data_IF_291858568732
#
_entry.id   IF_291858568732
#
_cell.length_a   1.000
_cell.length_b   1.000
_cell.length_c   1.000
_cell.angle_alpha   90.00
_cell.angle_beta   90.00
_cell.angle_gamma   90.00
#
_symmetry.space_group_name_H-M   'P 1'
#
loop_
_entity.id
_entity.type
_entity.pdbx_description
1 polymer ?
#
# COMPACT_ATOMS: atom_id res chain seq x y z
N UNK A 1 -10.60 -37.50 -7.17
CA UNK A 1 -9.02 -36.47 -7.22
C UNK A 1 -9.63 -35.66 -5.97
N UNK A 2 -10.19 -35.17 -5.63
CA UNK A 2 -10.62 -34.22 -4.16
C UNK A 2 -9.99 -35.38 -2.51
N UNK A 3 -10.45 -36.41 -3.12
CA UNK A 3 -10.54 -37.54 -2.16
C UNK A 3 -9.14 -38.46 -1.81
N UNK A 4 -7.80 -37.72 -3.01
CA UNK A 4 -6.73 -38.38 -3.05
C UNK A 4 -5.67 -37.36 -2.80
N UNK A 5 -6.14 -36.00 -3.33
CA UNK A 5 -5.35 -35.02 -2.46
C UNK A 5 -5.16 -34.05 -1.00
N UNK A 6 -6.51 -34.62 -0.37
CA UNK A 6 -6.48 -34.33 0.92
C UNK A 6 -5.31 -34.82 1.60
N UNK A 7 -4.90 -35.62 1.62
CA UNK A 7 -3.52 -36.23 2.63
C UNK A 7 -2.94 -35.65 2.11
N UNK A 8 -2.15 -35.71 1.06
CA UNK A 8 -0.69 -34.50 0.40
C UNK A 8 -1.23 -33.01 1.10
N UNK A 9 -1.90 -32.38 1.07
CA UNK A 9 -2.11 -31.26 1.70
C UNK A 9 -2.11 -31.12 3.12
N UNK A 10 -2.30 -32.35 3.76
CA UNK A 10 -2.19 -32.45 5.13
C UNK A 10 -1.04 -32.35 5.69
N UNK A 11 -0.13 -32.95 4.69
CA UNK A 11 1.53 -33.44 5.16
C UNK A 11 2.77 -32.08 4.79
N UNK A 12 1.77 -31.24 3.83
CA UNK A 12 3.01 -30.22 3.77
C UNK A 12 2.33 -28.96 4.57
N UNK A 13 1.22 -28.91 5.04
CA UNK A 13 0.79 -27.88 5.94
C UNK A 13 1.85 -28.41 7.26
N UNK A 14 1.92 -29.08 8.01
CA UNK A 14 1.91 -29.48 9.61
C UNK A 14 3.94 -29.78 9.63
N UNK A 15 3.93 -30.57 8.95
CA UNK A 15 5.50 -30.83 8.80
C UNK A 15 6.51 -29.58 8.54
N UNK A 16 6.16 -29.18 7.89
CA UNK A 16 7.06 -27.90 6.83
C UNK A 16 6.95 -26.36 8.15
N UNK A 17 5.67 -26.12 8.15
CA UNK A 17 5.60 -24.76 9.10
C UNK A 17 6.29 -25.08 10.78
N UNK A 18 6.65 -26.22 11.14
CA UNK A 18 7.50 -26.53 12.46
C UNK A 18 9.04 -26.31 11.70
N UNK A 19 9.02 -26.88 11.04
CA UNK A 19 11.06 -26.81 10.56
C UNK A 19 10.98 -25.46 10.12
N UNK A 20 10.39 -24.37 9.42
CA UNK A 20 10.68 -23.13 8.91
C UNK A 20 10.59 -22.40 10.03
N UNK A 21 10.23 -22.26 10.95
CA UNK A 21 10.21 -21.58 12.14
C UNK A 21 11.51 -21.75 12.39
N UNK A 22 12.67 -22.34 12.39
CA UNK A 22 13.39 -22.82 13.29
C UNK A 22 15.12 -22.34 12.86
N UNK A 23 14.76 -22.32 11.65
CA UNK A 23 16.61 -21.71 10.89
C UNK A 23 16.22 -21.15 10.00
N UNK A 24 16.51 -19.90 10.26
CA UNK A 24 16.88 -18.84 9.37
C UNK A 24 18.15 -18.29 8.91
N UNK A 25 18.98 -18.79 7.70
CA UNK A 25 20.17 -18.35 7.47
C UNK A 25 20.04 -18.22 5.55
N UNK A 26 20.66 -17.11 4.70
CA UNK A 26 20.93 -16.50 3.66
C UNK A 26 20.51 -18.18 2.61
N UNK A 27 21.38 -18.78 2.63
CA UNK A 27 21.45 -20.10 2.18
C UNK A 27 20.21 -21.15 1.95
N UNK A 28 19.40 -21.01 2.88
CA UNK A 28 17.96 -21.14 3.24
C UNK A 28 17.13 -21.02 2.03
N UNK A 29 17.52 -19.54 2.03
CA UNK A 29 15.81 -19.04 1.02
C UNK A 29 16.02 -19.43 -0.30
N UNK A 30 17.51 -19.70 -1.10
CA UNK A 30 17.42 -20.28 -2.31
C UNK A 30 17.04 -21.63 -2.43
N UNK A 31 17.02 -22.69 -1.33
CA UNK A 31 16.69 -23.89 -1.52
C UNK A 31 15.12 -23.84 -1.22
N UNK A 32 14.37 -22.85 -0.99
CA UNK A 32 13.19 -22.92 -0.22
C UNK A 32 12.26 -22.09 -1.10
N UNK A 33 13.04 -21.36 -1.93
CA UNK A 33 12.45 -20.69 -3.61
C UNK A 33 12.00 -21.88 -4.52
N UNK A 34 13.62 -22.83 -4.73
CA UNK A 34 13.63 -23.67 -5.82
C UNK A 34 12.71 -24.85 -4.90
N UNK A 35 12.46 -25.23 -4.07
CA UNK A 35 11.69 -26.37 -3.63
C UNK A 35 10.19 -25.86 -3.57
N UNK A 36 9.71 -24.63 -3.38
CA UNK A 36 8.11 -23.89 -3.65
C UNK A 36 7.88 -24.14 -5.30
N UNK A 37 9.02 -23.56 -6.17
CA UNK A 37 8.76 -23.79 -7.47
C UNK A 37 8.99 -24.95 -7.80
N UNK A 38 9.47 -25.91 -7.60
CA UNK A 38 9.49 -26.81 -8.15
C UNK A 38 8.16 -28.05 -7.25
N UNK A 39 7.45 -27.77 -6.29
CA UNK A 39 5.95 -28.10 -5.87
C UNK A 39 5.54 -27.57 -6.67
N UNK A 40 5.14 -26.46 -7.20
CA UNK A 40 4.41 -25.73 -7.88
C UNK A 40 4.25 -25.87 -9.37
N UNK A 41 6.00 -26.34 -10.19
CA UNK A 41 5.64 -27.21 -11.31
C UNK A 41 5.23 -28.51 -10.82
N UNK A 42 5.18 -29.44 -10.30
CA UNK A 42 4.99 -30.75 -9.88
C UNK A 42 3.13 -30.65 -9.73
N UNK A 43 2.83 -29.30 -9.16
CA UNK A 43 1.41 -29.20 -8.86
C UNK A 43 0.53 -28.98 -10.39
N UNK A 44 1.07 -28.02 -11.27
CA UNK A 44 0.41 -27.60 -12.45
C UNK A 44 0.89 -28.39 -13.77
N UNK A 45 1.88 -29.04 -13.66
CA UNK A 45 1.84 -30.49 -14.77
C UNK A 45 0.98 -31.09 -14.29
N UNK A 46 0.62 -31.58 -12.83
CA UNK A 46 -0.22 -32.68 -12.83
C UNK A 46 -1.68 -32.28 -12.80
N UNK A 47 -2.19 -31.21 -12.66
CA UNK A 47 -3.51 -30.58 -12.93
C UNK A 47 -3.90 -30.08 -14.14
N UNK A 48 -3.06 -29.61 -14.63
CA UNK A 48 -3.27 -28.61 -16.08
C UNK A 48 -2.20 -28.88 -17.48
N UNK A 49 -1.53 -29.87 -17.38
CA UNK A 49 -0.59 -30.51 -18.99
C UNK A 49 -0.04 -29.31 -19.25
N UNK A 50 0.49 -28.22 -18.72
CA UNK A 50 0.96 -26.74 -18.99
C UNK A 50 2.46 -27.44 -19.19
N UNK A 51 3.29 -27.37 -20.07
CA UNK A 51 4.67 -27.26 -19.96
C UNK A 51 5.62 -25.96 -19.36
N UNK A 52 6.63 -26.44 -17.98
CA UNK A 52 6.77 -25.56 -17.30
C UNK A 52 8.11 -24.85 -17.53
N UNK A 53 8.59 -25.29 -18.82
CA UNK A 53 10.07 -24.44 -19.37
C UNK A 53 10.25 -23.01 -19.37
N UNK A 54 8.78 -22.40 -19.85
CA UNK A 54 9.01 -21.03 -19.64
C UNK A 54 9.00 -20.56 -17.91
N UNK A 55 9.10 -21.25 -17.04
CA UNK A 55 9.42 -20.79 -15.64
C UNK A 55 10.75 -20.76 -15.09
N UNK A 56 11.75 -21.41 -16.11
CA UNK A 56 12.61 -22.10 -15.99
C UNK A 56 13.79 -20.39 -15.86
N UNK A 57 13.38 -19.76 -15.65
CA UNK A 57 14.08 -18.28 -15.83
C UNK A 57 14.44 -17.38 -14.52
N UNK A 58 13.39 -18.16 -13.44
CA UNK A 58 13.39 -18.02 -12.17
C UNK A 58 14.55 -18.18 -11.46
N UNK A 59 15.26 -19.64 -12.04
CA UNK A 59 16.26 -20.66 -10.93
C UNK A 59 17.25 -20.36 -11.32
N UNK A 60 17.67 -19.49 -12.38
CA UNK A 60 19.16 -18.67 -12.55
C UNK A 60 19.16 -17.17 -12.18
N UNK A 61 18.00 -16.27 -11.75
CA UNK A 61 18.11 -14.60 -11.44
C UNK A 61 19.06 -14.79 -10.23
N UNK A 62 19.39 -13.38 -10.16
CA UNK A 62 19.91 -12.94 -8.54
C UNK A 62 19.23 -12.47 -7.90
N UNK A 63 19.21 -12.57 -6.52
CA UNK A 63 18.54 -11.75 -5.67
C UNK A 63 17.99 -10.15 -5.77
N UNK A 64 16.30 -10.40 -6.11
CA UNK A 64 15.76 -9.11 -6.09
C UNK A 64 14.89 -9.52 -7.48
N UNK A 65 15.44 -10.70 -8.61
CA UNK A 65 15.00 -10.77 -10.08
C UNK A 65 13.96 -11.53 -9.46
N UNK A 66 13.52 -11.61 -8.36
CA UNK A 66 12.41 -13.32 -7.91
C UNK A 66 10.93 -12.95 -8.07
N UNK A 67 10.44 -11.17 -7.73
CA UNK A 67 9.41 -10.39 -7.73
C UNK A 67 8.46 -10.56 -8.62
N UNK A 68 9.20 -10.25 -9.75
CA UNK A 68 8.33 -9.96 -10.96
C UNK A 68 7.96 -11.52 -11.79
N UNK A 69 8.97 -12.55 -11.59
CA UNK A 69 8.23 -13.90 -12.06
C UNK A 69 7.00 -14.11 -10.83
N UNK A 70 7.21 -13.92 -9.98
CA UNK A 70 5.79 -14.37 -8.78
C UNK A 70 4.77 -13.82 -8.71
N UNK A 71 4.71 -12.43 -9.58
CA UNK A 71 3.52 -11.81 -9.64
C UNK A 71 3.18 -11.95 -11.15
N UNK A 72 4.01 -12.55 -12.26
CA UNK A 72 3.08 -12.91 -13.33
C UNK A 72 2.74 -14.56 -13.31
N UNK A 73 2.95 -15.23 -12.31
CA UNK A 73 2.75 -16.27 -12.22
C UNK A 73 1.12 -15.95 -11.34
N UNK A 74 0.98 -14.99 -10.27
CA UNK A 74 -0.33 -14.61 -10.34
C UNK A 74 -1.42 -14.47 -11.33
N UNK A 75 -0.97 -13.36 -12.22
CA UNK A 75 -1.84 -13.17 -13.41
C UNK A 75 -2.39 -14.42 -14.33
N UNK A 76 -1.19 -15.03 -14.40
CA UNK A 76 -1.44 -16.13 -15.75
C UNK A 76 -2.67 -16.80 -14.74
N UNK A 77 -2.41 -17.39 -13.35
CA UNK A 77 -3.30 -18.02 -12.33
C UNK A 77 -4.76 -17.40 -12.26
N UNK A 78 -4.59 -16.24 -12.60
CA UNK A 78 -6.59 -15.26 -12.84
C UNK A 78 -6.85 -15.83 -14.16
N UNK A 79 -6.50 -15.26 -14.94
CA UNK A 79 -6.77 -15.54 -16.16
C UNK A 79 -7.17 -16.76 -16.64
N UNK A 80 -6.86 -18.06 -15.45
CA UNK A 80 -7.41 -19.50 -15.88
C UNK A 80 -7.62 -19.71 -14.92
N UNK A 81 -8.32 -18.86 -13.66
CA UNK A 81 -9.02 -19.72 -12.89
C UNK A 81 -10.38 -20.23 -12.80
N UNK A 82 -11.06 -20.19 -13.84
CA UNK A 82 -11.88 -21.36 -14.23
C UNK A 82 -12.08 -22.81 -13.60
N UNK A 83 -10.66 -23.23 -14.06
CA UNK A 83 -10.08 -24.63 -13.50
C UNK A 83 -9.24 -24.60 -11.93
N UNK A 84 -8.83 -23.31 -11.48
CA UNK A 84 -7.98 -23.59 -10.30
C UNK A 84 -9.23 -23.43 -9.19
N UNK A 85 -9.18 -24.41 -8.22
CA UNK A 85 -10.22 -24.56 -6.78
C UNK A 85 -9.64 -23.17 -6.19
N UNK A 86 -9.84 -22.13 -5.80
CA UNK A 86 -10.04 -20.97 -5.35
C UNK A 86 -9.09 -20.84 -4.01
N UNK A 87 -9.44 -21.88 -3.18
CA UNK A 87 -8.86 -22.16 -1.98
C UNK A 87 -7.19 -22.34 -2.56
N UNK A 88 -6.90 -22.91 -3.53
CA UNK A 88 -5.45 -23.11 -3.90
C UNK A 88 -4.88 -21.61 -4.73
N UNK A 89 -5.51 -21.15 -5.02
CA UNK A 89 -5.24 -20.15 -5.55
C UNK A 89 -4.69 -18.50 -4.47
N UNK A 90 -5.78 -18.77 -3.27
CA UNK A 90 -5.16 -17.80 -1.99
C UNK A 90 -4.33 -18.51 -1.41
N UNK A 91 -4.05 -19.69 -1.01
CA UNK A 91 -2.74 -20.54 -0.30
C UNK A 91 -1.29 -19.45 -1.48
N UNK A 92 -1.77 -19.95 -2.58
CA UNK A 92 -0.64 -19.53 -3.58
C UNK A 92 -0.19 -17.90 -3.26
N UNK A 93 -1.21 -16.82 -3.61
CA UNK A 93 -1.04 -15.72 -3.49
C UNK A 93 -0.24 -15.33 -2.12
N UNK A 94 -0.86 -15.99 -1.07
CA UNK A 94 -0.26 -16.03 0.55
C UNK A 94 1.27 -15.89 0.63
N UNK A 95 1.28 -17.04 -0.17
CA UNK A 95 2.96 -17.63 0.13
C UNK A 95 3.80 -16.84 -0.85
N UNK A 96 3.53 -16.34 -2.12
CA UNK A 96 3.91 -15.29 -2.72
C UNK A 96 4.58 -13.74 -2.01
N UNK A 97 3.12 -13.27 -1.45
CA UNK A 97 3.54 -12.35 -0.54
C UNK A 97 3.95 -12.28 0.32
N UNK A 98 4.38 -13.56 1.66
CA UNK A 98 5.26 -13.30 2.66
C UNK A 98 6.45 -13.51 1.82
N UNK A 99 6.92 -13.83 0.34
CA UNK A 99 8.06 -13.86 -0.01
C UNK A 99 8.59 -12.22 -0.79
N UNK A 100 7.50 -11.72 -1.17
CA UNK A 100 8.05 -9.92 -1.69
C UNK A 100 7.61 -9.74 -0.39
N UNK A 101 7.04 -9.76 0.80
CA UNK A 101 7.62 -8.70 1.75
C UNK A 101 8.71 -9.36 2.51
N UNK A 102 9.41 -10.14 2.71
CA UNK A 102 10.62 -10.42 2.73
C UNK A 102 12.03 -9.29 2.14
N UNK A 103 11.68 -9.08 0.70
CA UNK A 103 12.06 -8.69 -0.19
C UNK A 103 12.00 -6.90 -0.51
N UNK A 104 11.40 -6.49 -0.01
CA UNK A 104 10.86 -5.19 0.07
C UNK A 104 11.70 -3.96 0.28
N UNK A 105 12.12 -3.26 -0.62
CA UNK A 105 13.24 -2.09 -0.41
C UNK A 105 12.52 -1.17 0.37
N UNK A 106 12.57 -0.27 1.50
CA UNK A 106 11.98 0.82 2.14
C UNK A 106 12.89 1.93 2.28
N UNK A 107 12.31 2.58 1.18
CA UNK A 107 12.97 4.14 0.56
C UNK A 107 12.49 5.01 2.32
N UNK A 108 12.04 4.56 3.17
CA UNK A 108 11.81 5.24 4.19
C UNK A 108 10.53 6.78 4.10
N UNK A 109 11.30 7.51 4.62
CA UNK A 109 10.75 9.01 4.28
C UNK A 109 11.45 9.99 3.47
N UNK A 110 10.58 10.56 2.90
CA UNK A 110 11.40 11.65 2.51
C UNK A 110 11.04 13.06 1.72
N UNK A 111 11.03 14.28 1.14
CA UNK A 111 10.34 15.49 1.43
C UNK A 111 10.09 15.79 0.32
N UNK A 112 8.82 16.66 0.47
CA UNK A 112 8.35 16.84 -0.74
C UNK A 112 8.36 18.61 -1.03
N UNK A 113 9.22 18.92 -1.99
CA UNK A 113 9.41 20.87 -2.60
C UNK A 113 8.76 20.87 -3.88
N UNK A 114 7.36 21.86 -3.54
CA UNK A 114 6.72 22.58 -4.74
C UNK A 114 7.96 23.77 -4.70
N UNK A 115 8.16 23.80 -6.37
CA UNK A 115 9.29 24.71 -6.94
C UNK A 115 8.26 25.38 -8.04
N UNK A 116 7.83 26.84 -7.60
CA UNK A 116 7.72 27.59 -8.67
C UNK A 116 8.94 29.09 -8.82
N UNK A 117 9.23 29.69 -10.21
CA UNK A 117 10.11 30.68 -10.18
C UNK A 117 11.26 30.66 -10.09
N UNK A 118 11.58 28.99 -10.33
CA UNK A 118 13.26 28.70 -9.11
C UNK A 118 13.10 28.97 -7.67
N UNK A 119 12.00 28.77 -7.07
CA UNK A 119 12.34 29.03 -5.56
C UNK A 119 10.85 28.14 -4.90
N UNK A 120 11.55 27.43 -3.87
CA UNK A 120 10.25 26.59 -3.03
C UNK A 120 9.21 27.19 -2.58
N UNK A 121 8.26 27.13 -2.81
CA UNK A 121 6.81 27.35 -2.27
C UNK A 121 5.80 26.99 -1.44
N UNK A 122 5.52 27.06 -0.69
CA UNK A 122 4.06 26.78 0.02
C UNK A 122 2.51 27.40 -0.60
N UNK A 123 1.51 26.60 -0.31
CA UNK A 123 0.24 27.05 -0.16
C UNK A 123 0.13 28.61 1.09
N UNK A 124 -0.08 29.08 0.44
CA UNK A 124 -1.42 30.33 1.53
C UNK A 124 -1.85 30.20 2.48
N UNK A 125 -2.78 29.24 1.54
CA UNK A 125 -3.41 28.82 2.86
C UNK A 125 -4.33 27.16 2.52
N UNK A 126 -4.65 25.97 2.97
CA UNK A 126 -5.47 25.40 2.59
C UNK A 126 -6.36 25.60 1.38
N UNK A 127 -7.15 26.29 1.38
CA UNK A 127 -8.25 26.94 1.15
C UNK A 127 -7.78 27.51 -0.19
N UNK A 128 -7.20 27.82 -0.66
CA UNK A 128 -6.54 29.32 -1.78
C UNK A 128 -5.32 28.33 -2.09
N UNK A 129 -5.88 28.39 -3.69
CA UNK A 129 -4.39 27.65 -4.75
C UNK A 129 -3.53 28.69 -5.27
N UNK A 130 -2.44 29.49 -4.00
CA UNK A 130 -1.95 30.93 -4.11
C UNK A 130 -1.07 30.20 -3.37
N UNK A 131 -0.16 30.31 -4.29
CA UNK A 131 1.75 29.99 -3.77
C UNK A 131 2.85 31.20 -3.24
N UNK A 132 3.02 30.99 -2.42
CA UNK A 132 4.33 32.07 -1.87
C UNK A 132 5.41 31.46 -1.45
N UNK A 133 7.25 32.10 -1.59
CA UNK A 133 7.95 31.52 -1.17
C UNK A 133 7.95 30.88 0.38
N UNK A 134 8.55 30.07 0.59
CA UNK A 134 8.64 29.26 1.95
C UNK A 134 9.09 30.19 2.99
N UNK A 135 10.02 30.79 2.56
CA UNK A 135 10.87 31.67 3.31
C UNK A 135 10.07 32.69 3.90
N UNK A 136 8.85 33.46 3.69
CA UNK A 136 7.59 33.93 3.92
C UNK A 136 6.89 33.39 4.78
N UNK A 137 6.75 32.06 5.14
CA UNK A 137 6.01 31.61 6.32
C UNK A 137 6.84 31.02 6.97
N UNK A 138 7.86 30.53 6.76
CA UNK A 138 8.57 29.77 7.51
C UNK A 138 10.13 29.80 7.72
N UNK A 139 10.96 29.76 8.98
CA UNK A 139 12.54 30.34 8.68
C UNK A 139 13.22 29.55 8.30
N UNK A 140 13.13 29.14 7.01
CA UNK A 140 13.85 28.01 6.09
C UNK A 140 14.11 29.11 4.92
N UNK A 141 15.06 28.32 4.04
CA UNK A 141 15.30 29.21 2.59
C UNK A 141 14.88 28.65 1.54
N UNK A 142 14.50 29.42 0.54
CA UNK A 142 13.53 29.56 -0.52
C UNK A 142 14.58 28.94 -1.72
N UNK A 143 15.79 28.59 -1.64
CA UNK A 143 16.50 27.58 -2.58
C UNK A 143 15.89 26.08 -2.36
N UNK A 144 15.95 25.73 -3.88
CA UNK A 144 15.53 24.39 -3.63
C UNK A 144 16.53 23.44 -3.10
N UNK A 145 18.07 23.75 -3.76
CA UNK A 145 19.36 22.58 -3.07
C UNK A 145 19.68 22.88 -1.69
N UNK A 146 19.36 24.14 -1.24
CA UNK A 146 19.65 24.74 0.07
C UNK A 146 18.76 23.92 1.02
N UNK A 147 17.40 24.31 1.02
CA UNK A 147 16.50 23.54 1.51
C UNK A 147 16.56 22.21 1.65
N UNK A 148 16.38 21.32 0.43
CA UNK A 148 16.86 20.10 0.67
C UNK A 148 17.54 19.39 1.20
N UNK A 149 18.63 20.20 1.03
CA UNK A 149 19.80 19.73 2.01
C UNK A 149 20.08 19.46 3.83
N UNK A 150 19.25 21.01 3.84
CA UNK A 150 18.93 21.20 4.91
C UNK A 150 18.40 19.90 6.14
N UNK A 151 16.92 19.62 5.48
CA UNK A 151 16.37 18.57 5.76
C UNK A 151 16.77 17.43 5.46
N UNK A 152 17.06 16.99 4.36
CA UNK A 152 17.66 15.62 4.16
C UNK A 152 18.74 15.31 5.19
N UNK A 153 19.47 16.11 5.76
CA UNK A 153 20.38 16.04 7.09
C UNK A 153 20.05 16.05 8.23
N UNK A 154 18.95 16.61 8.29
CA UNK A 154 18.47 16.84 9.84
C UNK A 154 17.55 16.20 10.04
N UNK A 155 16.64 15.10 9.31
CA UNK A 155 15.79 14.21 9.81
C UNK A 155 16.47 12.72 8.84
N UNK A 156 17.28 12.59 8.36
CA UNK A 156 17.94 11.40 7.59
C UNK A 156 17.24 11.14 6.80
N UNK A 157 16.50 11.66 5.62
CA UNK A 157 15.71 11.55 4.87
C UNK A 157 16.56 11.07 3.59
N UNK A 158 15.67 9.87 2.69
CA UNK A 158 16.21 8.67 1.85
C UNK A 158 15.60 9.03 0.60
N UNK A 159 14.58 10.33 0.63
CA UNK A 159 14.79 10.33 -0.79
C UNK A 159 14.14 12.23 -0.86
N UNK A 160 13.53 12.44 -2.14
CA UNK A 160 13.65 13.43 -2.40
C UNK A 160 12.08 13.40 -3.34
N UNK A 161 11.35 14.27 -3.14
CA UNK A 161 9.85 14.67 -4.68
C UNK A 161 10.07 16.45 -4.00
N UNK A 162 10.16 16.27 -6.00
CA UNK A 162 9.56 17.49 -6.14
C UNK A 162 8.59 17.83 -7.12
N UNK A 163 8.22 18.73 -7.23
CA UNK A 163 6.11 19.14 -7.88
C UNK A 163 7.08 20.29 -8.63
N UNK A 164 7.64 20.34 -9.59
CA UNK A 164 7.11 21.74 -10.48
C UNK A 164 6.08 22.01 -11.02
N UNK A 165 5.69 23.20 -10.39
CA UNK A 165 4.64 23.88 -10.69
C UNK A 165 4.28 24.80 -11.91
N UNK A 166 5.97 25.64 -12.66
CA UNK A 166 5.66 26.10 -13.43
C UNK A 166 5.08 24.94 -14.87
N UNK A 167 6.09 23.70 -14.59
CA UNK A 167 5.31 22.51 -15.82
C UNK A 167 4.43 22.24 -15.39
N UNK A 168 3.64 21.72 -14.47
CA UNK A 168 2.29 21.47 -14.44
C UNK A 168 1.38 22.36 -14.18
N UNK A 169 1.34 24.20 -13.99
CA UNK A 169 0.37 24.75 -14.17
C UNK A 169 0.31 25.61 -15.33
N UNK A 170 1.84 26.12 -16.07
CA UNK A 170 1.82 26.54 -17.07
C UNK A 170 2.38 25.75 -18.24
N UNK A 171 2.91 24.67 -18.63
CA UNK A 171 3.49 23.80 -19.24
C UNK A 171 4.81 24.19 -19.96
N UNK A 172 5.49 24.78 -18.97
CA UNK A 172 6.40 25.34 -19.19
C UNK A 172 7.57 24.76 -18.08
N UNK A 173 8.49 23.78 -17.90
CA UNK A 173 9.18 23.30 -16.85
C UNK A 173 10.75 24.25 -16.32
N UNK A 174 10.65 24.78 -15.01
CA UNK A 174 11.61 25.33 -14.10
C UNK A 174 12.80 24.75 -14.46
N UNK A 175 14.19 25.57 -14.67
CA UNK A 175 15.24 24.93 -14.63
C UNK A 175 15.49 24.88 -13.48
N UNK A 176 15.74 23.22 -12.91
CA UNK A 176 15.84 22.53 -11.87
C UNK A 176 16.73 21.97 -11.55
N UNK A 177 17.49 21.43 -13.00
CA UNK A 177 18.37 20.57 -13.11
C UNK A 177 19.76 20.68 -12.35
N UNK A 178 20.55 21.87 -12.11
CA UNK A 178 21.52 21.85 -11.26
C UNK A 178 21.38 21.71 -9.51
N UNK A 179 19.70 22.14 -9.36
CA UNK A 179 20.03 21.82 -8.16
C UNK A 179 19.38 20.15 -7.90
N UNK A 180 18.86 19.25 -8.65
CA UNK A 180 18.78 18.15 -8.64
C UNK A 180 19.97 17.06 -8.70
N UNK A 181 20.93 17.78 -9.27
CA UNK A 181 22.43 17.11 -9.82
C UNK A 181 23.62 17.25 -8.48
N UNK A 182 22.69 17.59 -7.83
CA UNK A 182 23.97 18.10 -6.79
C UNK A 182 23.17 17.34 -5.15
N UNK A 183 21.76 16.44 -5.28
CA UNK A 183 21.60 15.42 -4.64
C UNK A 183 22.23 14.32 -4.85
N UNK A 184 22.59 14.40 -3.60
CA UNK A 184 22.80 12.78 -3.48
C UNK A 184 21.72 11.46 -3.57
N UNK A 185 20.76 11.96 -3.13
CA UNK A 185 19.31 10.78 -2.60
C UNK A 185 18.45 10.46 -3.98
N UNK A 186 18.02 9.65 -4.28
CA UNK A 186 16.96 9.54 -4.91
C UNK A 186 15.86 10.56 -5.14
N UNK A 187 15.94 10.81 -6.41
CA UNK A 187 14.64 12.09 -6.47
C UNK A 187 13.60 11.58 -7.55
N UNK A 188 12.46 11.78 -7.04
CA UNK A 188 10.71 12.30 -8.29
C UNK A 188 10.72 13.46 -8.32
N UNK A 189 10.76 13.34 -9.58
CA UNK A 189 10.39 14.72 -10.24
C UNK A 189 9.21 14.55 -10.76
N UNK A 190 7.97 15.26 -10.45
CA UNK A 190 6.80 15.58 -11.26
C UNK A 190 6.69 17.01 -11.76
N UNK A 191 6.70 16.68 -13.39
CA UNK A 191 6.67 17.89 -14.28
C UNK A 191 5.22 17.56 -15.33
N UNK A 192 4.11 17.06 -14.61
CA UNK A 192 3.10 17.09 -15.77
C UNK A 192 3.60 16.52 -16.80
N UNK A 193 2.53 16.51 -17.90
CA UNK A 193 2.98 15.39 -18.80
C UNK A 193 4.31 16.12 -19.77
N UNK A 194 4.76 17.17 -19.45
CA UNK A 194 6.30 17.71 -19.86
C UNK A 194 7.06 16.05 -20.15
N UNK A 195 8.03 16.31 -20.66
CA UNK A 195 8.96 15.58 -20.85
C UNK A 195 10.09 16.03 -20.96
N UNK A 196 10.93 15.87 -18.95
CA UNK A 196 11.92 16.89 -18.68
C UNK A 196 13.40 15.91 -18.78
N UNK A 197 14.70 16.92 -19.14
CA UNK A 197 16.08 16.61 -19.18
C UNK A 197 16.19 15.95 -17.47
N UNK A 198 16.27 14.95 -17.17
CA UNK A 198 17.11 14.29 -15.79
C UNK A 198 17.87 13.69 -15.30
N UNK A 199 18.70 14.11 -14.77
CA UNK A 199 19.79 13.60 -14.06
C UNK A 199 19.53 11.74 -13.59
N UNK A 200 20.52 10.93 -13.58
CA UNK A 200 20.01 9.51 -13.94
C UNK A 200 19.50 8.53 -12.73
N UNK A 201 19.71 9.82 -11.57
CA UNK A 201 19.27 9.42 -10.17
C UNK A 201 17.85 9.73 -10.37
N UNK A 202 17.06 10.53 -10.79
CA UNK A 202 16.41 11.71 -11.03
C UNK A 202 14.69 10.52 -11.60
N UNK A 203 13.63 10.24 -11.11
CA UNK A 203 13.04 9.59 -11.99
C UNK A 203 11.67 10.75 -12.18
N UNK A 204 11.73 10.39 -13.53
CA UNK A 204 10.29 11.20 -13.65
C UNK A 204 8.84 10.44 -12.75
N UNK A 205 8.22 11.45 -12.38
CA UNK A 205 6.82 10.69 -12.14
C UNK A 205 5.56 11.33 -13.29
N UNK A 206 4.91 10.48 -13.54
CA UNK A 206 3.79 10.40 -14.51
C UNK A 206 2.52 10.57 -13.95
N UNK A 207 1.60 11.87 -13.47
CA UNK A 207 0.84 12.16 -12.51
C UNK A 207 -0.57 11.75 -13.55
N UNK A 208 -1.59 11.42 -12.94
CA UNK A 208 -2.73 10.85 -13.92
C UNK A 208 -3.52 11.88 -14.27
N UNK A 209 -3.65 12.98 -13.78
CA UNK A 209 -4.31 14.31 -14.19
C UNK A 209 -3.71 15.19 -15.38
N UNK A 210 -3.16 14.92 -15.76
CA UNK A 210 -2.67 15.87 -17.27
C UNK A 210 -2.71 14.96 -18.05
N UNK A 211 -3.52 13.77 -18.36
CA UNK A 211 -4.22 13.03 -19.57
C UNK A 211 -5.60 12.99 -19.78
N UNK A 212 -6.06 13.09 -20.61
CA UNK A 212 -7.67 12.73 -21.25
C UNK A 212 -7.54 11.42 -21.52
N UNK A 213 -6.88 10.63 -21.96
CA UNK A 213 -6.99 9.47 -22.53
C UNK A 213 -6.22 8.73 -21.60
N UNK A 214 -6.73 7.72 -21.20
CA UNK A 214 -5.37 6.22 -20.40
C UNK A 214 -4.70 6.04 -21.60
N UNK A 215 -4.69 5.61 -22.57
CA UNK A 215 -3.82 4.77 -23.85
C UNK A 215 -2.78 5.86 -23.92
N UNK A 216 -2.57 7.25 -23.46
CA UNK A 216 -1.50 8.26 -23.76
C UNK A 216 -1.10 8.48 -22.31
N UNK A 217 -1.28 7.97 -21.00
CA UNK A 217 -0.41 7.70 -20.23
C UNK A 217 -0.15 6.35 -20.00
N UNK A 218 -0.90 5.58 -20.44
CA UNK A 218 -0.01 4.15 -20.66
C UNK A 218 1.74 4.09 -21.72
N UNK A 219 0.99 5.43 -22.95
CA UNK A 219 2.15 5.17 -23.71
C UNK A 219 3.47 5.62 -23.39
N UNK A 220 2.83 6.94 -22.70
CA UNK A 220 4.38 7.80 -22.20
C UNK A 220 4.84 7.03 -20.58
N UNK A 221 4.17 6.43 -19.84
CA UNK A 221 4.66 5.24 -18.87
C UNK A 221 5.53 4.17 -19.41
N UNK A 222 5.22 3.38 -20.56
CA UNK A 222 6.25 2.23 -21.38
C UNK A 222 7.24 3.03 -21.91
N UNK A 223 7.17 3.97 -22.18
CA UNK A 223 8.62 4.67 -23.04
C UNK A 223 9.74 5.28 -21.85
N UNK A 224 9.39 5.44 -21.16
CA UNK A 224 10.54 5.72 -19.31
C UNK A 224 9.69 4.36 -18.80
N UNK A 225 10.85 3.91 -18.98
CA UNK A 225 11.16 2.25 -17.90
C UNK A 225 11.45 2.69 -16.62
N UNK A 226 12.38 4.10 -16.17
CA UNK A 226 12.07 4.80 -14.90
C UNK A 226 11.42 5.23 -14.32
N UNK A 227 10.40 5.98 -15.04
CA UNK A 227 9.41 6.60 -14.11
C UNK A 227 8.71 5.95 -13.42
N UNK A 228 7.68 6.91 -12.27
CA UNK A 228 7.12 5.98 -11.41
C UNK A 228 5.81 6.60 -12.29
N UNK A 229 4.65 5.51 -11.95
CA UNK A 229 3.34 6.58 -11.99
C UNK A 229 2.98 7.00 -10.51
N UNK A 230 2.51 8.49 -10.79
CA UNK A 230 1.58 9.39 -10.12
C UNK A 230 0.11 9.32 -9.82
N UNK A 231 -0.79 8.63 -8.87
CA UNK A 231 -1.79 8.37 -8.94
C UNK A 231 -2.08 9.59 -7.93
N UNK A 232 -2.67 10.37 -8.22
CA UNK A 232 -3.15 11.79 -7.49
C UNK A 232 -4.96 11.60 -7.35
N UNK A 233 -4.90 12.03 -6.08
CA UNK A 233 -6.46 11.94 -5.24
C UNK A 233 -6.81 13.08 -4.65
N UNK A 234 -8.16 13.57 -5.04
CA UNK A 234 -8.37 14.48 -3.79
C UNK A 234 -9.93 13.86 -3.13
N UNK A 235 -9.16 13.33 -2.21
CA UNK A 235 -10.00 12.79 -0.83
C UNK A 235 -10.04 10.94 -1.36
N UNK A 236 -11.30 10.31 -1.99
CA UNK A 236 -11.31 9.05 -2.67
C UNK A 236 -11.81 9.32 -4.40
N UNK A 237 -11.12 10.34 -4.68
CA UNK A 237 -11.88 10.57 -6.35
C UNK A 237 -10.06 10.89 -6.98
N UNK A 238 -10.16 10.15 -7.53
CA UNK A 238 -8.69 10.14 -8.69
C UNK A 238 -8.89 11.72 -9.86
N UNK A 239 -7.92 12.36 -9.71
CA UNK A 239 -7.58 13.15 -10.44
C UNK A 239 -7.49 12.81 -12.01
N UNK A 240 -8.69 13.26 -13.36
CA UNK A 240 -8.04 12.27 -14.68
C UNK A 240 -9.05 11.67 -15.07
N UNK A 241 -8.87 10.81 -16.38
CA UNK A 241 -9.92 9.75 -16.58
C UNK A 241 -9.97 8.59 -15.91
N UNK A 242 -10.08 8.18 -14.85
CA UNK A 242 -10.17 7.09 -13.95
C UNK A 242 -11.35 6.74 -13.42
N UNK A 243 -11.82 5.50 -13.11
CA UNK A 243 -13.23 4.94 -12.37
C UNK A 243 -12.54 4.43 -11.05
N UNK A 244 -11.89 5.26 -10.28
CA UNK A 244 -11.15 4.89 -9.28
C UNK A 244 -9.97 3.69 -9.18
N UNK A 245 -9.25 3.77 -8.23
CA UNK A 245 -8.19 2.69 -7.97
C UNK A 245 -7.95 1.81 -8.71
N UNK A 246 -9.32 0.72 -8.71
CA UNK A 246 -9.11 -0.74 -9.11
C UNK A 246 -9.11 -0.26 -10.69
N UNK A 247 -9.31 0.82 -10.80
CA UNK A 247 -9.50 0.54 -12.87
C UNK A 247 -7.83 1.25 -13.13
N UNK A 248 -7.83 1.97 -12.15
CA UNK A 248 -6.29 2.44 -12.33
C UNK A 248 -5.11 1.19 -12.69
N UNK A 249 -5.05 0.43 -11.37
CA UNK A 249 -4.33 -0.69 -10.97
C UNK A 249 -4.52 -2.05 -12.18
N UNK A 250 -5.55 -2.32 -12.69
CA UNK A 250 -5.91 -3.23 -13.47
C UNK A 250 -5.58 -2.48 -15.17
N UNK A 251 -5.45 -1.16 -15.31
CA UNK A 251 -4.81 -1.22 -16.52
C UNK A 251 -3.34 -0.84 -16.29
N UNK A 252 -2.50 -0.04 -15.35
CA UNK A 252 -1.44 -0.33 -15.36
C UNK A 252 -0.19 -1.50 -14.80
N UNK A 253 -0.68 -2.15 -14.15
CA UNK A 253 -0.26 -3.12 -12.94
C UNK A 253 0.78 -4.05 -13.69
N UNK A 254 0.59 -3.87 -14.97
CA UNK A 254 1.40 -4.64 -16.00
C UNK A 254 2.81 -4.00 -16.43
N UNK A 255 2.88 -2.30 -16.01
CA UNK A 255 4.15 -1.47 -15.50
C UNK A 255 4.29 -1.44 -15.00
N UNK A 256 3.83 -0.76 -13.84
CA UNK A 256 4.15 -0.61 -12.82
C UNK A 256 4.94 -1.94 -11.92
N UNK A 257 4.57 -3.45 -12.01
CA UNK A 257 5.16 -4.18 -11.23
C UNK A 257 6.47 -4.25 -11.23
N UNK A 258 6.85 -4.05 -11.96
CA UNK A 258 8.67 -4.10 -12.16
C UNK A 258 9.13 -3.04 -11.91
N UNK A 259 8.80 -2.30 -11.65
CA UNK A 259 9.12 -0.95 -10.89
C UNK A 259 9.31 -0.53 -9.52
N UNK A 260 10.29 0.12 -8.72
CA UNK A 260 10.39 -0.28 -7.39
C UNK A 260 11.12 1.55 -7.20
N UNK A 261 10.32 2.28 -7.08
CA UNK A 261 8.53 2.52 -6.19
C UNK A 261 8.10 2.42 -7.57
N UNK A 262 7.01 1.44 -7.60
CA UNK A 262 6.05 1.61 -8.93
C UNK A 262 5.07 2.38 -8.40
N UNK A 263 4.50 2.88 -8.06
CA UNK A 263 3.45 4.03 -7.60
C UNK A 263 4.05 4.97 -6.93
N UNK A 264 3.38 6.17 -7.02
CA UNK A 264 3.28 7.94 -5.85
C UNK A 264 2.29 7.81 -5.81
N UNK A 265 1.05 7.80 -4.87
CA UNK A 265 -0.04 8.18 -3.87
C UNK A 265 -0.50 9.87 -3.71
N UNK A 266 -0.62 10.48 -4.36
CA UNK A 266 -0.98 11.86 -3.34
C UNK A 266 -2.50 12.42 -3.56
N UNK A 267 -2.70 12.43 -1.98
CA UNK A 267 -3.96 12.95 -1.99
C UNK A 267 -3.77 14.85 -1.78
N UNK A 268 -3.66 15.10 -2.96
CA UNK A 268 -3.79 16.96 -3.42
C UNK A 268 -4.17 17.40 -2.73
N UNK A 269 -5.56 17.18 -2.14
CA UNK A 269 -6.99 17.67 -1.92
C UNK A 269 -6.61 17.78 0.18
N UNK A 270 -5.90 16.89 0.40
CA UNK A 270 -5.21 16.61 1.91
C UNK A 270 -4.09 17.53 2.24
N UNK A 271 -3.35 17.67 1.36
CA UNK A 271 -1.88 18.47 1.77
C UNK A 271 -2.57 19.92 2.35
N UNK A 272 -1.58 19.73 3.78
CA UNK A 272 -2.10 20.84 4.87
C UNK A 272 -3.22 20.30 5.68
N UNK A 273 -3.63 19.62 5.47
CA UNK A 273 -5.05 18.94 6.38
C UNK A 273 -4.47 18.65 7.84
N UNK A 274 -3.48 17.58 7.73
CA UNK A 274 -3.23 16.77 8.45
C UNK A 274 -3.90 16.02 9.08
N UNK A 275 -4.82 15.28 8.17
CA UNK A 275 -5.63 14.17 8.41
C UNK A 275 -5.19 13.12 8.20
N UNK A 276 -4.26 12.76 7.74
CA UNK A 276 -3.14 11.89 7.63
C UNK A 276 -3.24 11.46 5.60
N UNK A 277 -2.21 10.58 5.16
CA UNK A 277 -2.21 10.40 3.48
C UNK A 277 -3.37 9.04 3.45
N UNK A 278 -3.36 8.34 1.77
CA UNK A 278 -4.38 7.90 1.34
C UNK A 278 -4.25 6.48 1.81
N UNK A 279 -4.38 5.74 2.53
CA UNK A 279 -3.72 4.48 3.14
C UNK A 279 -4.37 3.34 2.51
N UNK A 280 -5.84 3.67 2.46
CA UNK A 280 -6.29 2.94 1.53
C UNK A 280 -6.26 2.62 -0.01
N UNK A 281 -5.71 3.54 -0.96
CA UNK A 281 -5.08 4.15 -2.17
C UNK A 281 -3.94 2.99 -2.02
N UNK A 282 -3.41 3.20 -1.04
CA UNK A 282 -2.17 2.72 -1.04
C UNK A 282 -1.99 1.32 -0.74
N UNK A 283 -2.74 1.06 0.00
CA UNK A 283 -3.18 -0.57 0.51
C UNK A 283 -3.39 -1.26 -1.02
N UNK A 284 -4.10 -0.69 -1.50
CA UNK A 284 -4.36 -1.30 -3.10
C UNK A 284 -3.39 -1.28 -3.86
N UNK A 285 -2.37 -0.31 -4.17
CA UNK A 285 -1.43 -0.61 -4.60
C UNK A 285 -0.39 -1.49 -4.58
N UNK A 286 -0.43 -1.37 -3.05
CA UNK A 286 0.73 -2.48 -2.34
C UNK A 286 0.41 -3.96 -2.42
N UNK A 287 -1.00 -4.31 -2.92
CA UNK A 287 -1.61 -5.55 -3.57
C UNK A 287 -0.70 -6.06 -5.02
N UNK A 288 -0.21 -5.19 -5.73
CA UNK A 288 0.11 -5.10 -6.63
C UNK A 288 1.92 -4.61 -7.25
N UNK A 289 2.05 -3.61 -6.67
CA UNK A 289 3.51 -2.98 -6.83
C UNK A 289 3.76 -1.93 -4.96
N UNK A 290 4.92 -1.56 -4.87
CA UNK A 290 5.16 -0.79 -3.73
C UNK A 290 4.93 0.60 -4.63
N UNK A 291 4.68 1.02 -2.93
CA UNK A 291 4.16 2.63 -3.07
C UNK A 291 4.58 4.16 -2.29
N UNK A 292 5.13 4.92 -2.93
CA UNK A 292 5.23 5.99 -2.15
C UNK A 292 4.31 6.40 -2.04
N UNK A 293 3.73 7.28 -0.55
CA UNK A 293 2.55 8.00 -0.52
C UNK A 293 2.40 9.15 0.25
N UNK A 294 1.35 10.18 -0.03
CA UNK A 294 1.69 11.74 0.45
C UNK A 294 0.34 12.40 0.54
N UNK A 295 0.72 13.29 0.89
CA UNK A 295 -0.96 14.22 1.05
C UNK A 295 -1.32 14.32 2.83
N UNK A 296 -1.42 15.41 3.64
CA UNK A 296 -2.31 15.06 4.70
C UNK A 296 -1.33 14.59 5.91
N UNK A 297 -0.23 14.14 6.19
CA UNK A 297 1.08 13.92 6.78
C UNK A 297 1.42 15.23 7.59
N UNK A 298 0.76 14.80 9.19
CA UNK A 298 1.01 16.09 10.15
C UNK A 298 1.50 15.78 11.19
N UNK A 299 1.68 14.45 11.74
CA UNK A 299 2.18 13.78 12.99
C UNK A 299 3.02 12.42 12.26
N UNK A 300 3.73 12.35 13.48
CA UNK A 300 4.80 11.23 13.34
C UNK A 300 4.02 9.57 13.80
N UNK A 301 2.65 9.93 14.03
CA UNK A 301 1.84 8.83 14.23
C UNK A 301 1.26 8.29 12.62
N UNK A 302 1.21 9.45 11.63
CA UNK A 302 1.09 9.26 10.32
C UNK A 302 1.70 8.19 10.01
N UNK A 303 3.22 8.76 9.98
CA UNK A 303 4.49 8.40 9.43
C UNK A 303 4.68 6.37 9.93
N UNK A 304 4.30 6.09 10.91
CA UNK A 304 4.12 4.99 11.78
C UNK A 304 3.14 4.00 11.03
N UNK A 305 1.73 4.82 10.74
CA UNK A 305 0.98 3.78 10.13
C UNK A 305 1.12 3.46 9.01
N UNK A 306 1.58 4.60 8.15
CA UNK A 306 2.03 4.32 6.45
C UNK A 306 2.79 3.25 6.54
N UNK A 307 4.17 3.47 7.38
CA UNK A 307 5.19 2.59 6.70
C UNK A 307 4.97 1.03 7.27
N UNK A 308 3.91 0.99 8.36
CA UNK A 308 3.32 0.01 9.00
C UNK A 308 2.35 -1.04 7.68
N UNK A 309 1.90 -0.15 6.70
CA UNK A 309 1.19 -0.46 5.52
C UNK A 309 1.73 -1.27 5.00
N UNK A 310 0.86 -2.51 4.44
CA UNK A 310 1.73 -3.32 3.31
C UNK A 310 1.80 -2.86 1.91
N UNK A 311 3.07 -3.13 1.01
CA UNK A 311 3.55 -2.32 0.31
C UNK A 311 3.60 -0.84 -0.09
N UNK A 312 3.65 -0.02 1.09
CA UNK A 312 4.27 1.26 1.32
C UNK A 312 5.93 1.27 1.78
N UNK A 313 6.57 1.79 0.50
CA UNK A 313 8.10 1.84 0.74
C UNK A 313 8.12 3.29 1.47
N UNK A 314 7.93 4.42 1.57
CA UNK A 314 8.58 5.20 1.77
C UNK A 314 6.84 6.40 1.87
N UNK A 315 7.09 7.36 3.18
CA UNK A 315 6.21 8.44 3.16
C UNK A 315 6.80 10.22 2.84
N UNK A 316 6.21 10.66 1.95
CA UNK A 316 6.37 11.99 1.39
C UNK A 316 5.79 13.05 2.79
N UNK A 317 6.58 13.64 3.07
CA UNK A 317 6.90 14.78 4.21
C UNK A 317 7.03 16.25 3.66
N UNK A 318 5.63 17.17 4.20
CA UNK A 318 6.11 18.58 3.50
C UNK A 318 5.54 19.32 5.02
N UNK A 319 4.19 19.77 4.99
CA UNK A 319 3.83 20.77 6.01
C UNK A 319 4.51 19.97 7.67
N UNK A 320 4.45 19.07 7.93
CA UNK A 320 5.13 18.46 9.08
C UNK A 320 6.77 18.83 9.34
N UNK A 321 7.30 18.83 7.91
CA UNK A 321 9.00 19.09 8.18
C UNK A 321 8.70 20.63 8.36
N UNK A 322 8.59 21.62 7.38
CA UNK A 322 8.33 22.72 7.60
C UNK A 322 7.73 23.50 9.03
N UNK A 323 7.22 22.82 9.35
CA UNK A 323 6.56 22.88 11.10
C UNK A 323 7.78 22.78 11.36
N UNK A 324 8.75 21.71 12.07
CA UNK A 324 9.74 21.65 12.69
C UNK A 324 9.43 20.45 13.80
N UNK A 325 9.12 19.32 13.19
CA UNK A 325 9.01 18.38 14.25
C UNK A 325 9.70 17.95 14.61
N UNK A 326 10.29 17.34 15.19
CA UNK A 326 10.89 16.82 16.66
C UNK A 326 11.90 15.41 15.37
N UNK A 327 12.96 15.55 15.40
CA UNK A 327 13.32 14.38 14.48
C UNK A 327 13.29 12.97 15.25
N UNK A 328 13.85 13.59 16.35
CA UNK A 328 13.66 11.93 17.21
C UNK A 328 12.34 11.08 17.08
N UNK A 329 11.16 11.70 16.77
CA UNK A 329 10.06 11.63 17.33
C UNK A 329 9.95 11.05 15.90
N UNK A 330 9.83 11.56 14.63
CA UNK A 330 10.14 11.02 13.45
C UNK A 330 10.96 9.71 13.02
N UNK A 331 12.46 9.53 13.45
CA UNK A 331 12.58 8.70 13.28
C UNK A 331 12.37 7.58 14.57
N UNK A 332 11.42 7.58 15.59
CA UNK A 332 10.91 6.79 16.04
C UNK A 332 9.81 5.97 15.63
N UNK A 333 9.17 6.99 15.21
CA UNK A 333 8.01 6.45 14.17
C UNK A 333 8.15 5.79 13.04
N UNK A 334 9.30 5.99 12.41
CA UNK A 334 9.81 5.30 11.28
C UNK A 334 10.35 4.06 11.51
N UNK A 335 10.87 3.66 12.94
CA UNK A 335 11.18 2.33 13.16
C UNK A 335 10.19 1.46 14.20
N UNK A 336 9.21 2.20 14.54
CA UNK A 336 8.08 1.70 14.55
C UNK A 336 7.13 1.27 13.82
N UNK A 337 6.95 1.98 12.69
CA UNK A 337 6.59 1.62 11.49
C UNK A 337 6.60 0.40 10.77
N UNK A 338 8.07 0.10 10.52
CA UNK A 338 8.77 -0.58 9.74
C UNK A 338 8.68 -2.29 10.73
N UNK A 339 8.06 -2.40 12.07
CA UNK A 339 7.74 -3.76 12.31
C UNK A 339 6.50 -3.83 12.46
N UNK A 340 5.67 -2.91 12.58
CA UNK A 340 3.90 -3.01 12.71
C UNK A 340 3.64 -3.11 11.37
N UNK A 341 2.35 -4.01 11.33
CA UNK A 341 1.29 -4.45 10.26
C UNK A 341 -0.09 -3.61 10.33
N UNK A 342 -0.50 -2.58 9.40
CA UNK A 342 -1.84 -2.07 9.62
C UNK A 342 -2.58 -2.63 8.74
N UNK A 343 -3.84 -2.43 8.73
CA UNK A 343 -4.64 -2.79 7.97
C UNK A 343 -5.74 -1.83 7.59
N UNK A 344 -6.15 -1.50 6.78
CA UNK A 344 -7.28 -0.11 6.53
C UNK A 344 -8.55 -0.35 5.82
N UNK A 345 -9.03 -0.24 6.52
CA UNK A 345 -11.28 -0.40 5.86
C UNK A 345 -11.79 0.78 6.33
N UNK A 346 -12.75 0.47 5.78
CA UNK A 346 -14.02 1.36 6.04
C UNK A 346 -15.04 0.43 6.72
N UNK A 347 -15.81 1.05 7.47
CA UNK A 347 -17.02 0.69 8.66
C UNK A 347 -17.65 1.66 8.76
N UNK A 348 -19.17 1.55 8.75
CA UNK A 348 -20.39 2.88 9.08
C UNK A 348 -20.03 2.99 9.97
N UNK A 349 -20.25 4.32 10.80
CA UNK A 349 -20.12 5.31 12.23
C UNK A 349 -20.96 4.66 13.12
N UNK A 350 -21.86 4.04 13.00
CA UNK A 350 -22.75 3.55 14.10
C UNK A 350 -21.31 2.43 14.82
N UNK A 351 -21.15 1.31 13.74
CA UNK A 351 -20.46 -0.14 14.55
C UNK A 351 -19.13 0.98 15.12
N UNK A 352 -18.66 1.68 14.08
CA UNK A 352 -17.07 2.49 14.87
C UNK A 352 -17.57 3.05 15.99
N UNK A 353 -18.61 3.91 16.23
CA UNK A 353 -18.95 4.43 17.86
C UNK A 353 -19.29 2.97 18.97
N UNK A 354 -19.87 1.96 18.61
CA UNK A 354 -19.98 0.90 19.14
C UNK A 354 -18.47 0.17 19.46
N UNK A 355 -17.83 0.16 18.92
CA UNK A 355 -15.96 -0.56 18.82
C UNK A 355 -15.62 0.91 20.27
N UNK A 356 -15.35 1.69 19.59
CA UNK A 356 -14.54 2.84 20.17
C UNK A 356 -15.48 2.61 21.84
N UNK A 357 -16.52 2.77 22.19
CA UNK A 357 -17.61 2.22 23.37
C UNK A 357 -16.93 0.97 24.11
N UNK A 358 -16.19 -0.22 22.98
CA UNK A 358 -16.16 -0.98 23.73
C UNK A 358 -17.03 -2.44 24.20
N UNK A 359 -17.99 -1.77 23.16
CA UNK A 359 -19.49 -2.80 23.31
C UNK A 359 -19.63 -3.69 21.86
N UNK A 360 -18.78 -3.26 20.55
CA UNK A 360 -18.53 -4.39 19.72
C UNK A 360 -17.09 -4.41 20.05
N UNK A 361 -16.79 -6.04 20.01
CA UNK A 361 -15.53 -6.67 20.24
C UNK A 361 -14.98 -7.47 19.10
N UNK A 362 -16.22 -7.92 18.40
CA UNK A 362 -15.83 -9.08 17.39
C UNK A 362 -16.30 -7.98 16.04
N UNK A 363 -15.29 -8.00 14.84
CA UNK A 363 -15.86 -7.26 13.33
C UNK A 363 -15.95 -8.54 12.56
N UNK A 364 -17.02 -8.96 11.96
CA UNK A 364 -16.90 -9.57 11.12
C UNK A 364 -16.94 -9.05 9.42
N UNK A 365 -15.93 -10.14 8.65
CA UNK A 365 -15.58 -9.46 7.26
C UNK A 365 -15.65 -10.80 6.58
N UNK A 366 -15.87 -10.94 5.19
CA UNK A 366 -15.38 -12.03 4.21
C UNK A 366 -14.25 -11.94 3.82
N UNK A 367 -13.44 -13.40 4.02
CA UNK A 367 -12.08 -13.67 3.68
C UNK A 367 -11.40 -13.45 2.43
N UNK A 368 -11.42 -12.31 2.33
CA UNK A 368 -11.04 -11.74 0.72
C UNK A 368 -9.81 -11.90 0.84
N UNK A 369 -9.00 -11.45 0.01
CA UNK A 369 -7.42 -11.11 -0.41
C UNK A 369 -6.48 -10.65 0.53
N UNK A 370 -7.33 -9.54 0.66
CA UNK A 370 -6.91 -8.15 1.81
C UNK A 370 -6.73 -8.94 3.20
N UNK A 371 -8.32 -9.11 3.67
CA UNK A 371 -8.75 -9.64 4.81
C UNK A 371 -7.90 -11.08 5.23
N UNK A 372 -7.79 -11.88 4.38
CA UNK A 372 -6.84 -12.96 4.71
C UNK A 372 -6.06 -12.98 5.25
N UNK A 373 -5.14 -11.93 5.53
CA UNK A 373 -3.69 -11.69 5.84
C UNK A 373 -3.59 -10.96 7.23
N UNK A 374 -4.98 -10.77 7.86
CA UNK A 374 -5.22 -10.28 9.19
C UNK A 374 -4.47 -11.45 10.37
N UNK A 375 -3.19 -11.61 11.14
CA UNK A 375 -3.14 -11.95 12.08
C UNK A 375 -3.69 -11.24 13.61
N UNK A 376 -3.47 -12.25 14.29
CA UNK A 376 -3.37 -11.59 15.95
C UNK A 376 -2.23 -10.73 16.15
N UNK A 377 -2.50 -9.89 16.67
CA UNK A 377 -1.07 -8.63 16.96
C UNK A 377 -1.42 -7.39 16.08
N UNK A 378 -1.79 -7.61 14.50
CA UNK A 378 -1.89 -6.59 13.94
C UNK A 378 -2.33 -5.39 14.29
N UNK A 379 -2.68 -4.45 13.63
CA UNK A 379 -3.43 -3.32 13.85
C UNK A 379 -4.63 -2.94 12.84
N UNK A 380 -5.60 -2.26 13.05
CA UNK A 380 -6.54 -2.37 11.88
C UNK A 380 -7.02 -0.89 11.93
N UNK A 381 -6.70 0.19 11.20
CA UNK A 381 -7.16 1.29 11.12
C UNK A 381 -8.78 1.68 10.32
N UNK A 382 -9.64 1.65 11.34
CA UNK A 382 -10.79 2.27 10.71
C UNK A 382 -11.23 3.74 10.42
N UNK A 383 -11.27 4.10 8.91
CA UNK A 383 -12.02 5.04 8.61
C UNK A 383 -10.76 6.18 8.51
N UNK A 384 -9.56 5.86 8.59
CA UNK A 384 -8.30 6.91 9.37
C UNK A 384 -8.44 7.40 10.30
N UNK A 385 -9.13 6.85 11.24
CA UNK A 385 -9.74 7.37 12.65
C UNK A 385 -9.85 6.59 13.99
N UNK A 386 -9.74 5.58 14.19
CA UNK A 386 -9.91 4.36 15.07
C UNK A 386 -9.00 3.46 14.57
N UNK A 387 -7.90 3.39 15.78
CA UNK A 387 -7.06 2.34 15.48
C UNK A 387 -7.43 1.25 16.77
N UNK A 388 -6.93 0.12 16.34
CA UNK A 388 -7.67 -1.04 16.75
C UNK A 388 -6.95 -1.79 16.98
N UNK A 389 -6.09 -3.14 18.17
CA UNK A 389 -5.39 -3.92 17.89
C UNK A 389 -6.63 -5.12 17.53
N UNK A 390 -5.53 -6.08 16.89
CA UNK A 390 -6.34 -7.40 16.84
C UNK A 390 -5.75 -7.95 17.82
N UNK A 391 -6.94 -8.95 18.34
CA UNK A 391 -6.49 -9.97 19.04
C UNK A 391 -6.74 -11.06 18.99
N UNK A 392 -7.73 -11.65 17.71
CA UNK A 392 -7.79 -12.83 17.63
C UNK A 392 -8.49 -13.06 16.43
N UNK A 393 -8.56 -13.95 15.63
CA UNK A 393 -8.68 -14.30 13.98
C UNK A 393 -9.58 -15.56 13.63
N UNK A 394 -10.27 -15.77 14.20
CA UNK A 394 -11.53 -16.64 13.91
C UNK A 394 -12.02 -17.38 12.15
N UNK A 395 -11.96 -18.32 11.47
CA UNK A 395 -12.49 -18.42 10.56
C UNK A 395 -13.92 -19.57 10.20
N UNK A 396 -14.65 -19.20 9.67
CA UNK A 396 -16.30 -19.39 9.95
C UNK A 396 -16.64 -20.39 7.84
N UNK A 397 -17.58 -20.63 7.65
CA UNK A 397 -18.05 -21.18 6.26
C UNK A 397 -19.16 -20.15 5.96
N UNK A 398 -19.65 -19.50 7.28
CA UNK A 398 -20.66 -18.40 7.11
C UNK A 398 -21.00 -17.20 8.39
N UNK A 399 -21.31 -16.50 7.60
CA UNK A 399 -22.14 -15.12 8.80
C UNK A 399 -23.02 -15.62 9.38
N UNK A 400 -23.93 -16.72 9.31
CA UNK A 400 -24.76 -17.18 10.11
C UNK A 400 -24.43 -17.95 11.47
N UNK A 401 -23.27 -18.65 10.56
CA UNK A 401 -22.19 -19.47 11.76
C UNK A 401 -21.36 -18.35 12.80
N UNK A 402 -20.78 -17.87 11.98
CA UNK A 402 -19.87 -16.67 12.99
C UNK A 402 -21.11 -16.26 13.81
N UNK A 403 -21.96 -15.39 13.35
CA UNK A 403 -23.06 -14.85 14.40
C UNK A 403 -23.50 -15.69 16.12
N UNK A 404 -23.48 -17.00 15.66
CA UNK A 404 -23.80 -18.10 16.48
C UNK A 404 -22.84 -18.50 17.41
N UNK A 405 -21.89 -18.62 16.84
CA UNK A 405 -20.48 -18.53 17.59
C UNK A 405 -19.83 -17.87 18.32
N UNK A 406 -19.86 -16.65 17.46
CA UNK A 406 -19.16 -15.25 18.61
C UNK A 406 -20.37 -14.76 19.22
N UNK A 407 -21.19 -15.09 19.41
CA UNK A 407 -22.51 -13.97 20.35
C UNK A 407 -22.78 -12.73 19.08
N UNK A 408 -24.23 -12.55 18.92
CA UNK A 408 -24.78 -11.76 18.92
C UNK A 408 -24.07 -9.96 19.09
N UNK A 409 -24.32 -9.81 20.11
CA UNK A 409 -23.78 -8.79 21.15
C UNK A 409 -22.71 -8.82 21.15
N UNK A 410 -21.92 -9.48 20.55
CA UNK A 410 -20.47 -8.85 20.49
C UNK A 410 -20.05 -8.75 18.68
N UNK A 411 -20.35 -9.14 18.00
CA UNK A 411 -20.22 -8.94 16.26
C UNK A 411 -21.48 -7.50 16.08
N UNK A 412 -22.57 -7.77 16.61
CA UNK A 412 -23.99 -6.27 15.90
C UNK A 412 -24.62 -6.20 17.40
N UNK A 413 -23.97 -5.35 18.12
CA UNK A 413 -24.68 -5.10 19.18
C UNK A 413 -25.92 -4.31 18.91
N UNK A 414 -27.27 -4.50 19.70
CA UNK A 414 -28.45 -3.64 19.05
C UNK A 414 -29.10 -4.91 18.16
N UNK A 415 -28.78 -5.32 17.93
CA UNK A 415 -29.41 -6.95 16.63
C UNK A 415 -30.14 -7.63 17.05
N UNK A 416 -31.37 -8.17 16.91
CA UNK A 416 -31.96 -8.76 18.03
C UNK A 416 -32.20 -10.47 17.67
N UNK A 417 -31.75 -10.84 16.24
CA UNK A 417 -31.80 -12.12 15.85
C UNK A 417 -30.57 -12.16 14.80
N UNK A 418 -30.19 -13.26 14.61
CA UNK A 418 -28.93 -13.81 13.49
C UNK A 418 -29.61 -13.52 12.07
N UNK A 419 -31.11 -14.16 11.96
CA UNK A 419 -31.47 -13.55 10.57
C UNK A 419 -31.23 -12.03 10.36
N UNK A 420 -31.43 -10.97 11.23
CA UNK A 420 -31.45 -9.99 11.02
C UNK A 420 -29.81 -9.20 10.58
N UNK A 421 -28.53 -10.05 11.50
CA UNK A 421 -27.30 -9.96 11.18
C UNK A 421 -27.25 -10.13 10.43
N UNK A 422 -27.14 -11.71 9.97
CA UNK A 422 -26.90 -11.85 8.35
C UNK A 422 -27.28 -10.99 7.25
N UNK A 423 -28.96 -10.23 7.08
CA UNK A 423 -29.40 -9.04 6.57
C UNK A 423 -28.13 -7.64 6.34
N UNK A 424 -27.84 -7.25 7.26
CA UNK A 424 -26.96 -6.67 7.49
C UNK A 424 -25.65 -6.97 6.50
N UNK A 425 -25.08 -8.39 7.12
CA UNK A 425 -24.08 -8.24 5.96
C UNK A 425 -24.32 -8.90 4.39
N UNK A 426 -25.53 -9.22 4.40
CA UNK A 426 -26.13 -9.07 2.94
C UNK A 426 -26.13 -7.65 1.95
N UNK A 427 -26.34 -6.65 2.69
CA UNK A 427 -26.06 -5.53 2.21
C UNK A 427 -24.71 -4.91 1.40
N UNK A 428 -23.33 -5.36 2.24
CA UNK A 428 -21.81 -5.72 1.69
C UNK A 428 -21.43 -6.60 0.88
N UNK A 429 -22.23 -7.87 0.85
CA UNK A 429 -21.68 -8.74 0.60
C UNK A 429 -22.61 -10.11 0.01
N UNK A 430 -22.51 -10.28 -1.58
CA UNK A 430 -23.39 -11.07 -1.83
C UNK A 430 -22.89 -12.48 -1.06
N UNK A 431 -23.67 -13.57 -1.50
CA UNK A 431 -23.80 -15.04 -1.07
C UNK A 431 -22.90 -15.94 -2.06
N UNK A 432 -22.80 -15.51 -3.13
CA UNK A 432 -21.49 -15.79 -3.87
C UNK A 432 -20.31 -15.27 -3.00
N UNK A 433 -19.93 -14.54 -2.76
CA UNK A 433 -18.41 -13.86 -1.98
C UNK A 433 -18.26 -15.00 -0.76
N UNK A 434 -19.33 -15.04 -0.33
CA UNK A 434 -19.57 -15.77 1.40
C UNK A 434 -18.84 -17.24 0.83
N UNK A 435 -19.85 -17.69 0.52
CA UNK A 435 -19.79 -19.28 -0.17
C UNK A 435 -18.26 -19.45 -0.44
N UNK A 436 -17.39 -19.01 -1.51
CA UNK A 436 -16.12 -18.76 -2.04
C UNK A 436 -15.08 -18.59 -1.53
N UNK A 437 -15.31 -17.39 0.13
CA UNK A 437 -14.13 -17.21 0.11
C UNK A 437 -14.07 -17.47 2.13
N UNK A 438 -15.56 -17.67 2.56
CA UNK A 438 -16.15 -17.94 4.04
C UNK A 438 -15.65 -16.49 4.54
N UNK A 439 -15.71 -16.34 5.99
CA UNK A 439 -15.93 -15.37 6.78
C UNK A 439 -14.90 -15.28 7.75
N UNK A 440 -14.11 -14.03 8.10
CA UNK A 440 -13.67 -14.37 9.49
C UNK A 440 -13.86 -13.60 10.50
N UNK A 441 -14.05 -13.67 11.75
CA UNK A 441 -14.50 -13.01 12.93
C UNK A 441 -13.45 -12.50 13.38
N UNK A 442 -13.00 -11.08 13.60
CA UNK A 442 -11.54 -10.92 13.75
C UNK A 442 -11.94 -10.25 15.35
N UNK A 443 -11.46 -10.38 16.26
CA UNK A 443 -11.74 -9.73 17.97
C UNK A 443 -10.56 -9.06 17.94
N UNK A 444 -11.04 -7.55 18.14
CA UNK A 444 -10.05 -6.41 18.47
C UNK A 444 -10.57 -5.56 19.56
N UNK A 445 -9.56 -4.45 19.87
CA UNK A 445 -9.47 -3.79 20.92
C UNK A 445 -9.40 -2.32 20.71
N UNK A 446 -9.94 -1.13 21.11
CA UNK A 446 -9.57 0.01 20.55
C UNK A 446 -8.02 0.71 20.95
N UNK A 447 -7.47 1.15 20.85
CA UNK A 447 -6.08 2.20 21.15
C UNK A 447 -6.59 3.30 21.16
N UNK A 448 -6.78 3.86 20.38
CA UNK A 448 -7.09 5.40 20.26
C UNK A 448 -7.61 6.00 19.12
N UNK A 449 -8.69 6.95 19.34
CA UNK A 449 -9.32 7.86 18.68
C UNK A 449 -8.08 8.62 18.15
N UNK A 450 -7.78 9.11 16.42
CA UNK A 450 -6.61 9.46 16.09
C UNK A 450 -7.09 11.44 15.96
N UNK A 451 -8.47 11.37 15.85
CA UNK A 451 -8.47 12.62 15.58
C UNK A 451 -8.95 13.16 17.52
N UNK A 452 -9.18 12.46 18.48
CA UNK A 452 -9.26 12.98 19.71
C UNK A 452 -7.49 13.25 19.84
N UNK A 453 -6.56 12.42 19.74
CA UNK A 453 -5.49 12.21 20.01
C UNK A 453 -4.20 13.19 19.14
N UNK A 454 -4.09 13.53 18.04
CA UNK A 454 -3.81 13.84 17.31
C UNK A 454 -3.80 15.82 16.82
N UNK A 455 -5.39 15.86 16.18
CA UNK A 455 -5.75 16.70 15.43
C UNK A 455 -6.46 17.57 16.85
N UNK A 456 -5.50 18.14 17.64
CA UNK A 456 -5.62 19.46 18.11
C UNK A 456 -5.47 20.84 18.23
#
# INVERSE_FOLDING_TARGET
MIRELRPLLRRVSDARITSLKREWDETSTSVFVRGAIETLRHALRRTTGINPEALAGAATARRGDHVGPLRNLTRVLEGKAEHLEVRALQLYKAAAWDLLEAEEKHLGLGVALDIKEGKVVVRRSPDVREYIPISRRYDLPDDPHELATLLVERYDLDFVYVADLDAILRGEPADTSDALESLEKPVFVDVGACEPDLPSHAHRVIPTECYDDKSEYIEDLEEDESAVAGLDLNGSEILGPWDGVGDFLDTVVEVVYRRDPGVLVIDVGAVGSKEGPPYEAATSVGMYSTALIGGGVGHPEHVKLALGTPGVSGVILGTILFEGVDPMKLEQARREGKRLRVHHMGLEEEYLNLIKEGKKTVEGRVKDDKRARIKPGDKILFNRRLLVKVIDVREYDSFEEMLREEGLENVLPNVDSIEEGVEIYRRFYSSGKEKMFGVLAIEIEPIMDLWEGICD
#
